data_IF_752864565938
#
_entry.id   IF_752864565938
#
_cell.length_a   1.000
_cell.length_b   1.000
_cell.length_c   1.000
_cell.angle_alpha   90.00
_cell.angle_beta   90.00
_cell.angle_gamma   90.00
#
_symmetry.space_group_name_H-M   'P 1'
#
loop_
_entity.id
_entity.type
_entity.pdbx_description
1 polymer ?
#
# COMPACT_ATOMS: atom_id res chain seq x y z
N UNK A 1 45.45 -11.78 54.22
CA UNK A 1 44.93 -11.11 52.82
C UNK A 1 45.03 -11.31 51.85
N UNK A 2 46.38 -12.59 51.49
CA UNK A 2 46.08 -13.44 50.33
C UNK A 2 45.17 -14.61 49.72
N UNK A 3 44.41 -14.66 50.92
CA UNK A 3 43.31 -15.24 51.09
C UNK A 3 41.67 -15.22 50.58
N UNK A 4 41.47 -13.89 50.80
CA UNK A 4 40.39 -13.15 50.31
C UNK A 4 40.40 -13.38 48.65
N UNK A 5 41.43 -12.44 48.34
CA UNK A 5 41.69 -12.19 46.68
C UNK A 5 41.23 -13.61 45.92
N UNK A 6 41.96 -14.79 46.34
CA UNK A 6 42.00 -16.22 45.72
C UNK A 6 40.63 -16.67 45.98
N UNK A 7 39.40 -16.22 46.83
CA UNK A 7 38.59 -16.69 47.88
C UNK A 7 37.45 -15.56 46.57
N UNK A 8 37.79 -14.64 46.47
CA UNK A 8 37.12 -13.87 45.46
C UNK A 8 37.19 -13.89 43.96
N UNK A 9 38.13 -14.38 43.56
CA UNK A 9 38.60 -14.96 41.96
C UNK A 9 38.47 -16.55 41.88
N UNK A 10 38.07 -16.93 43.03
CA UNK A 10 37.40 -18.54 42.62
C UNK A 10 36.18 -18.62 42.56
N UNK A 11 35.55 -17.96 43.84
CA UNK A 11 33.82 -17.26 43.59
C UNK A 11 33.71 -17.02 42.55
N UNK A 12 34.56 -15.75 41.95
CA UNK A 12 34.21 -15.06 40.42
C UNK A 12 34.05 -15.98 39.44
N UNK A 13 35.24 -17.09 39.39
CA UNK A 13 34.80 -18.07 38.56
C UNK A 13 33.79 -19.13 38.45
N UNK A 14 33.29 -19.39 39.63
CA UNK A 14 31.99 -20.28 39.63
C UNK A 14 30.80 -19.71 39.06
N UNK A 15 30.87 -18.11 40.01
CA UNK A 15 29.70 -17.58 39.62
C UNK A 15 29.93 -16.80 38.24
N UNK A 16 30.65 -16.76 37.63
CA UNK A 16 30.84 -16.84 36.13
C UNK A 16 30.14 -17.86 35.21
N UNK A 17 30.48 -19.34 35.93
CA UNK A 17 29.98 -20.30 35.07
C UNK A 17 28.81 -20.80 35.38
N UNK A 18 27.80 -20.03 36.55
CA UNK A 18 26.57 -20.19 36.66
C UNK A 18 25.86 -18.64 36.01
N UNK A 19 26.38 -17.91 36.14
CA UNK A 19 25.90 -16.68 35.66
C UNK A 19 25.72 -15.95 34.28
N UNK A 20 26.86 -16.91 33.41
CA UNK A 20 27.02 -16.61 31.57
C UNK A 20 25.95 -17.47 31.47
N UNK A 21 25.64 -18.67 31.75
CA UNK A 21 24.23 -19.11 31.01
C UNK A 21 22.84 -18.74 31.44
N UNK A 22 22.68 -18.53 32.74
CA UNK A 22 21.56 -17.56 33.10
C UNK A 22 21.17 -15.97 32.30
N UNK A 23 22.41 -15.02 31.77
CA UNK A 23 22.96 -14.14 31.32
C UNK A 23 22.23 -14.32 29.90
N UNK A 24 22.97 -15.29 29.51
CA UNK A 24 22.77 -16.00 27.90
C UNK A 24 21.08 -16.24 27.95
N UNK A 25 20.52 -17.08 28.26
CA UNK A 25 19.11 -17.45 28.29
C UNK A 25 18.70 -16.30 28.31
N UNK A 26 18.88 -15.72 29.34
CA UNK A 26 17.52 -14.08 29.59
C UNK A 26 17.95 -13.39 28.39
N UNK A 27 19.10 -13.27 27.53
CA UNK A 27 19.16 -12.40 26.63
C UNK A 27 18.30 -13.17 25.50
N UNK A 28 18.81 -14.65 25.46
CA UNK A 28 17.81 -15.42 24.13
C UNK A 28 16.58 -14.87 24.05
N UNK A 29 15.76 -15.13 25.51
CA UNK A 29 14.52 -14.76 25.56
C UNK A 29 13.92 -13.28 25.22
N UNK A 30 15.04 -12.33 25.29
CA UNK A 30 14.57 -10.95 24.98
C UNK A 30 14.36 -10.94 23.68
N UNK A 31 15.10 -11.67 23.42
CA UNK A 31 15.46 -11.35 21.89
C UNK A 31 14.32 -12.28 20.91
N UNK A 32 14.48 -13.12 21.24
CA UNK A 32 13.06 -14.12 20.94
C UNK A 32 11.48 -13.25 21.18
N UNK A 33 11.61 -12.83 22.39
CA UNK A 33 10.50 -11.89 22.81
C UNK A 33 10.39 -10.82 21.89
N UNK A 34 11.18 -10.09 21.59
CA UNK A 34 11.39 -8.89 20.38
C UNK A 34 11.08 -9.49 19.32
N UNK A 35 11.51 -10.23 18.66
CA UNK A 35 11.27 -10.91 17.02
C UNK A 35 10.05 -11.21 17.20
N UNK A 36 9.16 -11.79 18.25
CA UNK A 36 7.87 -12.29 18.58
C UNK A 36 6.88 -10.99 18.06
N UNK A 37 7.57 -10.27 19.07
CA UNK A 37 6.52 -8.92 19.23
C UNK A 37 6.63 -8.17 17.71
N UNK A 38 7.79 -8.12 17.06
CA UNK A 38 8.13 -7.41 15.79
C UNK A 38 7.62 -8.21 14.59
N UNK A 39 7.73 -9.20 14.78
CA UNK A 39 7.08 -10.61 13.47
C UNK A 39 5.02 -10.14 13.86
N UNK A 40 4.98 -9.84 14.74
CA UNK A 40 3.48 -9.83 15.31
C UNK A 40 2.72 -8.73 14.94
N UNK A 41 3.96 -7.46 14.50
CA UNK A 41 3.53 -6.04 14.52
C UNK A 41 3.39 -5.69 12.82
N UNK A 42 4.53 -6.49 12.63
CA UNK A 42 5.00 -6.57 10.72
C UNK A 42 3.57 -7.68 10.33
N UNK A 43 3.00 -8.64 10.89
CA UNK A 43 1.24 -9.28 10.54
C UNK A 43 0.41 -8.44 10.95
N UNK A 44 0.44 -7.55 11.77
CA UNK A 44 -0.74 -6.64 11.91
C UNK A 44 -0.54 -5.73 10.89
N UNK A 45 0.25 -4.98 10.57
CA UNK A 45 0.67 -3.98 9.65
C UNK A 45 0.50 -4.38 8.31
N UNK A 46 0.73 -5.49 7.83
CA UNK A 46 0.49 -6.20 6.43
C UNK A 46 -0.97 -6.66 6.59
N UNK A 47 -1.88 -6.80 7.46
CA UNK A 47 -3.51 -7.05 7.62
C UNK A 47 -3.98 -5.64 7.37
N UNK A 48 -3.18 -5.05 8.08
CA UNK A 48 -3.74 -3.70 7.72
C UNK A 48 -4.09 -2.82 6.34
N UNK A 49 -2.30 -3.12 5.79
CA UNK A 49 -2.45 -2.41 4.35
C UNK A 49 -3.11 -2.83 3.50
N UNK A 50 -3.45 -4.44 3.55
CA UNK A 50 -4.48 -5.36 2.89
C UNK A 50 -6.30 -4.62 2.64
N UNK A 51 -6.14 -4.42 4.05
CA UNK A 51 -7.58 -4.04 4.43
C UNK A 51 -7.61 -2.48 3.69
N UNK A 52 -6.96 -1.79 3.78
CA UNK A 52 -6.99 -0.46 3.38
C UNK A 52 -6.79 -0.67 1.86
N UNK A 53 -6.20 -1.35 1.32
CA UNK A 53 -5.71 -1.54 -0.36
C UNK A 53 -7.58 -2.10 -0.80
N UNK A 54 -7.67 -3.18 0.10
CA UNK A 54 -9.65 -3.33 -0.19
C UNK A 54 -10.04 -2.35 -0.65
N UNK A 55 -10.22 -1.71 1.31
CA UNK A 55 -10.85 -0.66 0.87
C UNK A 55 -10.97 0.17 -0.17
N UNK A 56 -9.49 0.74 -0.29
CA UNK A 56 -9.58 1.88 -1.92
C UNK A 56 -10.24 1.22 -3.30
N UNK A 57 -10.04 0.02 -3.46
CA UNK A 57 -10.30 -0.98 -4.38
C UNK A 57 -11.47 -0.63 -4.39
N UNK A 58 -12.19 -1.04 -3.05
CA UNK A 58 -14.15 -0.75 -3.70
C UNK A 58 -14.59 0.56 -3.32
N UNK A 59 -13.75 1.82 -3.05
CA UNK A 59 -14.08 3.04 -3.53
C UNK A 59 -13.79 3.51 -5.01
N UNK A 60 -12.84 3.07 -5.48
CA UNK A 60 -12.10 3.53 -6.57
C UNK A 60 -13.31 2.81 -7.35
N UNK A 61 -13.69 1.63 -7.45
CA UNK A 61 -14.26 0.47 -8.01
C UNK A 61 -15.72 1.35 -8.16
N UNK A 62 -16.44 1.62 -7.35
CA UNK A 62 -17.88 2.57 -7.20
C UNK A 62 -17.84 3.71 -8.09
N UNK A 63 -16.40 4.37 -7.56
CA UNK A 63 -16.66 5.71 -8.79
C UNK A 63 -16.11 5.68 -9.87
N UNK A 64 -15.72 4.70 -10.41
CA UNK A 64 -15.53 4.69 -11.82
C UNK A 64 -17.26 3.83 -12.62
N UNK A 65 -17.38 3.05 -11.80
CA UNK A 65 -18.34 2.08 -12.53
C UNK A 65 -19.65 3.28 -12.33
N UNK A 66 -19.65 4.48 -11.00
CA UNK A 66 -20.88 5.72 -11.27
C UNK A 66 -20.28 6.43 -12.65
N UNK A 67 -19.20 6.67 -12.69
CA UNK A 67 -19.07 7.54 -14.08
C UNK A 67 -19.02 6.75 -15.52
N UNK A 68 -18.81 5.52 -15.35
CA UNK A 68 -19.07 5.06 -16.07
C UNK A 68 -20.65 5.02 -17.07
N UNK A 69 -20.88 4.36 -15.77
CA UNK A 69 -23.05 4.45 -15.96
C UNK A 69 -23.69 5.52 -16.64
N UNK A 70 -22.71 7.11 -16.11
CA UNK A 70 -23.52 8.16 -16.45
C UNK A 70 -22.78 8.54 -17.58
N UNK A 71 -21.50 8.22 -18.17
CA UNK A 71 -21.32 8.30 -19.05
C UNK A 71 -22.04 7.75 -20.83
N UNK A 72 -22.22 6.26 -20.27
CA UNK A 72 -23.39 5.14 -20.98
C UNK A 72 -24.27 5.85 -21.13
N UNK A 73 -25.45 6.43 -19.88
CA UNK A 73 -26.25 6.88 -20.16
C UNK A 73 -27.02 8.12 -21.05
N UNK A 74 -25.45 9.41 -20.95
CA UNK A 74 -25.69 9.79 -21.89
C UNK A 74 -25.35 10.07 -23.07
N UNK A 75 -24.65 8.74 -23.75
CA UNK A 75 -24.59 8.26 -24.99
C UNK A 75 -23.19 9.11 -25.05
N UNK A 76 -22.62 9.90 -24.62
CA UNK A 76 -20.96 10.49 -25.03
C UNK A 76 -20.36 11.27 -23.58
N UNK A 77 -19.35 11.07 -23.91
CA UNK A 77 -18.43 11.58 -23.12
C UNK A 77 -17.57 12.74 -23.18
N UNK A 78 -17.24 13.66 -21.83
CA UNK A 78 -16.43 14.84 -21.96
C UNK A 78 -15.04 14.33 -21.83
N UNK A 79 -13.84 14.88 -22.90
CA UNK A 79 -12.55 15.02 -22.49
C UNK A 79 -12.05 14.86 -21.02
N UNK A 80 -12.58 15.79 -20.44
CA UNK A 80 -11.96 15.88 -19.03
C UNK A 80 -12.57 14.83 -18.25
N UNK A 81 -13.81 14.12 -18.67
CA UNK A 81 -14.23 13.21 -17.67
C UNK A 81 -13.83 11.90 -18.34
N UNK A 82 -13.50 11.50 -19.37
CA UNK A 82 -12.69 10.58 -20.21
C UNK A 82 -11.68 10.61 -19.35
N UNK A 83 -10.61 11.66 -19.17
CA UNK A 83 -9.17 11.53 -18.70
C UNK A 83 -9.54 11.53 -17.22
N UNK A 84 -10.34 11.59 -16.45
CA UNK A 84 -10.61 11.33 -15.28
C UNK A 84 -11.27 9.93 -15.10
N UNK A 85 -11.65 9.25 -15.18
CA UNK A 85 -12.18 7.87 -15.58
C UNK A 85 -10.79 7.36 -15.85
N UNK A 86 -9.83 7.32 -17.00
CA UNK A 86 -9.19 6.53 -17.55
C UNK A 86 -7.88 6.65 -15.89
N UNK A 87 -7.42 7.90 -15.65
CA UNK A 87 -6.44 8.00 -14.08
C UNK A 87 -6.70 6.81 -13.43
N UNK A 88 -8.55 6.60 -13.11
CA UNK A 88 -9.35 6.18 -12.26
C UNK A 88 -9.05 4.47 -12.02
N UNK A 89 -9.09 4.37 -13.45
CA UNK A 89 -8.89 3.13 -14.24
C UNK A 89 -7.76 2.47 -14.13
N UNK A 90 -6.15 3.58 -14.52
CA UNK A 90 -4.88 3.30 -14.40
C UNK A 90 -4.58 2.78 -12.21
N UNK A 91 -5.27 3.08 -11.39
CA UNK A 91 -5.23 3.13 -10.39
C UNK A 91 -5.99 1.75 -9.83
N UNK A 92 -6.60 2.01 -10.26
CA UNK A 92 -7.62 0.25 -10.00
C UNK A 92 -7.01 -0.57 -10.21
N UNK A 93 -6.41 -0.54 -11.44
CA UNK A 93 -5.70 -1.90 -12.33
C UNK A 93 -4.15 -2.14 -11.36
N UNK A 94 -3.56 -0.88 -11.40
CA UNK A 94 -2.26 -1.03 -9.91
C UNK A 94 -2.49 -1.13 -8.49
N UNK A 95 -3.69 -1.57 -8.19
CA UNK A 95 -4.26 -1.94 -7.20
C UNK A 95 -4.51 -3.14 -7.24
N UNK A 96 -4.55 -3.81 -8.42
CA UNK A 96 -5.05 -5.74 -8.72
C UNK A 96 -6.33 -5.81 -8.92
N UNK A 97 -6.92 -4.60 -9.33
CA UNK A 97 -8.72 -4.88 -9.79
C UNK A 97 -8.65 -5.59 -10.89
N UNK A 98 -9.69 -6.43 -10.69
CA UNK A 98 -10.26 -6.86 -11.88
C UNK A 98 -10.75 -6.82 -13.05
N UNK A 99 -11.05 -7.70 -13.92
CA UNK A 99 -11.61 -6.80 -15.11
C UNK A 99 -13.09 -6.52 -15.46
N UNK A 100 -13.99 -6.65 -14.40
CA UNK A 100 -15.61 -6.11 -14.05
C UNK A 100 -15.69 -4.37 -14.81
N UNK A 101 -14.24 -4.07 -14.52
CA UNK A 101 -14.61 -2.60 -15.03
C UNK A 101 -14.22 -2.52 -16.39
N UNK A 102 -13.32 -3.48 -16.81
CA UNK A 102 -12.87 -3.37 -18.14
C UNK A 102 -13.67 -3.27 -19.32
N UNK A 103 -15.10 -3.96 -19.22
CA UNK A 103 -16.01 -3.86 -20.08
C UNK A 103 -16.32 -2.65 -20.34
N UNK A 104 -17.12 -2.03 -19.01
CA UNK A 104 -17.89 -0.67 -18.70
C UNK A 104 -16.28 0.28 -19.84
N UNK A 105 -15.20 0.59 -19.89
CA UNK A 105 -13.86 1.14 -19.87
C UNK A 105 -14.03 0.85 -21.69
N UNK A 106 -14.28 -0.37 -21.83
CA UNK A 106 -14.40 0.21 -23.50
C UNK A 106 -15.49 0.72 -24.28
N UNK A 107 -17.01 0.32 -23.37
CA UNK A 107 -18.04 0.86 -24.01
C UNK A 107 -17.48 2.33 -24.02
N UNK A 108 -17.31 3.13 -22.85
CA UNK A 108 -16.90 4.62 -22.76
C UNK A 108 -15.75 4.75 -23.77
N UNK A 109 -15.30 4.11 -23.70
CA UNK A 109 -13.94 4.19 -24.81
C UNK A 109 -14.48 4.15 -26.35
N UNK A 110 -15.81 3.96 -26.54
CA UNK A 110 -16.08 3.99 -28.23
C UNK A 110 -17.16 4.99 -27.94
N UNK A 111 -18.01 5.42 -26.85
CA UNK A 111 -18.60 6.20 -27.28
C UNK A 111 -18.00 7.68 -27.81
N UNK A 112 -18.78 9.09 -28.02
CA UNK A 112 -18.37 10.22 -29.14
C UNK A 112 -17.66 10.90 -27.92
N UNK A 113 -16.38 11.51 -27.93
CA UNK A 113 -15.81 12.25 -27.02
C UNK A 113 -16.27 13.95 -27.29
N UNK A 114 -17.03 14.54 -26.56
CA UNK A 114 -17.21 16.28 -26.75
C UNK A 114 -15.85 16.78 -25.65
N UNK A 115 -15.91 17.87 -26.64
CA UNK A 115 -14.93 18.86 -25.73
C UNK A 115 -13.46 18.80 -26.04
N UNK A 116 -13.46 18.17 -27.21
CA UNK A 116 -12.34 18.04 -27.61
C UNK A 116 -12.09 18.73 -28.88
N UNK A 117 -12.87 19.38 -29.25
CA UNK A 117 -12.98 20.74 -30.21
C UNK A 117 -13.04 22.19 -29.57
N UNK A 118 -13.50 22.41 -28.46
CA UNK A 118 -12.94 23.62 -27.96
C UNK A 118 -11.51 23.51 -27.79
N UNK A 119 -10.71 22.64 -27.53
CA UNK A 119 -9.50 22.72 -27.01
C UNK A 119 -8.39 22.83 -28.39
N UNK A 120 -8.87 22.01 -29.50
CA UNK A 120 -8.15 22.13 -30.66
C UNK A 120 -8.45 23.46 -31.65
N UNK A 121 -9.18 24.19 -31.35
CA UNK A 121 -9.59 25.74 -31.76
C UNK A 121 -8.78 26.54 -30.67
N UNK A 122 -8.98 26.14 -29.50
CA UNK A 122 -8.03 27.38 -28.74
C UNK A 122 -6.72 27.01 -29.23
N UNK A 123 -5.89 25.81 -29.87
CA UNK A 123 -5.12 25.63 -29.96
C UNK A 123 -4.40 26.54 -31.74
N UNK A 124 -5.29 26.49 -32.16
CA UNK A 124 -5.01 27.36 -33.86
C UNK A 124 -5.73 28.49 -33.54
N UNK A 125 -6.55 29.02 -32.79
CA UNK A 125 -6.17 30.28 -32.66
C UNK A 125 -4.73 30.86 -32.05
N UNK A 126 -3.97 30.07 -31.03
CA UNK A 126 -2.89 30.42 -30.56
C UNK A 126 -1.84 30.81 -31.18
N UNK A 127 -2.28 29.78 -32.46
CA UNK A 127 -1.11 29.51 -33.83
C UNK A 127 -1.22 30.72 -35.29
N UNK A 128 -2.61 31.13 -34.83
CA UNK A 128 -2.82 32.50 -35.94
C UNK A 128 -1.75 33.68 -35.16
N UNK A 129 -0.71 34.40 -36.25
CA UNK A 129 -0.07 35.31 -35.90
C UNK A 129 -1.14 36.51 -35.68
#
# INVERSE_FOLDING_TARGET
MHNIANVIFANASELGSIVAPILIAGMWRIIDNDRKTTETKISEIASSIELLKQNDLSIIKSKIHERIERCLSDGKVDYQELQVIESLYDRYRLLGGNSFISTGMEKVRQLPVVGLDNKVATLEEVKQP
#
